data_IF_501076423943
#
_entry.id   IF_501076423943
#
_cell.length_a   1.000
_cell.length_b   1.000
_cell.length_c   1.000
_cell.angle_alpha   90.00
_cell.angle_beta   90.00
_cell.angle_gamma   90.00
#
_symmetry.space_group_name_H-M   'P 1'
#
loop_
_entity.id
_entity.type
_entity.pdbx_description
1 polymer ?
#
# COMPACT_ATOMS: atom_id res chain seq x y z
N UNK A 1 -25.72 -4.45 -19.10
CA UNK A 1 -25.19 -4.22 -17.91
C UNK A 1 -23.58 -3.96 -18.09
N UNK A 2 -22.56 -3.62 -18.45
CA UNK A 2 -21.23 -4.23 -18.84
C UNK A 2 -20.52 -4.35 -17.12
N UNK A 3 -20.14 -5.29 -17.51
CA UNK A 3 -19.69 -6.06 -15.79
C UNK A 3 -18.33 -5.27 -15.91
N UNK A 4 -18.17 -4.26 -14.80
CA UNK A 4 -17.01 -3.11 -14.66
C UNK A 4 -15.95 -4.25 -14.40
N UNK A 5 -14.95 -4.51 -15.13
CA UNK A 5 -13.65 -5.50 -14.50
C UNK A 5 -13.17 -4.64 -13.48
N UNK A 6 -13.46 -6.03 -12.46
CA UNK A 6 -12.18 -5.05 -11.29
C UNK A 6 -10.62 -4.97 -11.45
N UNK A 7 -10.25 -3.63 -11.52
CA UNK A 7 -8.76 -3.92 -11.76
C UNK A 7 -8.32 -4.09 -10.47
N UNK A 8 -6.97 -5.09 -10.84
CA UNK A 8 -6.03 -5.39 -9.85
C UNK A 8 -4.56 -5.24 -10.76
N UNK A 9 -3.71 -4.61 -9.68
CA UNK A 9 -2.62 -4.17 -10.11
C UNK A 9 -1.71 -5.02 -9.26
N UNK A 10 -0.67 -5.86 -9.62
CA UNK A 10 0.37 -6.13 -8.74
C UNK A 10 1.86 -5.68 -9.05
N UNK A 11 2.23 -5.36 -8.32
CA UNK A 11 3.58 -4.30 -7.83
C UNK A 11 4.54 -5.59 -7.58
N UNK A 12 5.56 -5.56 -8.18
CA UNK A 12 6.67 -6.61 -8.25
C UNK A 12 7.68 -5.69 -6.95
N UNK A 13 8.16 -6.61 -5.94
CA UNK A 13 9.10 -5.77 -4.86
C UNK A 13 10.14 -6.39 -5.05
N UNK A 14 11.20 -5.97 -4.45
CA UNK A 14 12.25 -6.65 -4.22
C UNK A 14 12.50 -8.07 -3.67
N UNK A 15 13.43 -8.88 -3.83
CA UNK A 15 13.49 -10.14 -2.92
C UNK A 15 13.79 -10.10 -1.01
N UNK A 16 14.31 -8.50 -0.64
CA UNK A 16 14.09 -7.89 0.34
C UNK A 16 13.54 -6.85 1.22
N UNK A 17 12.20 -7.12 0.49
CA UNK A 17 10.85 -6.58 1.21
C UNK A 17 10.09 -7.65 1.55
N UNK A 18 10.06 -7.17 2.89
CA UNK A 18 9.73 -8.28 3.92
C UNK A 18 8.43 -7.47 4.85
N UNK A 19 7.74 -8.36 5.13
CA UNK A 19 5.86 -7.93 5.91
C UNK A 19 6.20 -8.23 7.55
N UNK A 20 6.29 -7.64 8.56
CA UNK A 20 5.99 -8.40 9.95
C UNK A 20 4.43 -7.53 10.19
N UNK A 21 4.41 -7.90 11.39
CA UNK A 21 5.48 -9.07 12.30
C UNK A 21 5.49 -10.00 11.88
N UNK A 22 4.86 -10.81 10.75
CA UNK A 22 5.15 -12.41 10.19
C UNK A 22 6.90 -12.69 9.96
N UNK A 23 7.02 -11.81 9.44
CA UNK A 23 8.73 -12.00 9.06
C UNK A 23 8.82 -12.41 7.74
N UNK A 24 8.06 -12.25 7.05
CA UNK A 24 7.78 -13.24 5.25
C UNK A 24 8.16 -12.34 4.30
N UNK A 25 8.95 -12.86 3.28
CA UNK A 25 9.32 -12.43 2.29
C UNK A 25 8.62 -11.91 0.69
N UNK A 26 8.28 -11.03 -0.04
CA UNK A 26 7.09 -10.73 -0.78
C UNK A 26 7.39 -11.06 -1.87
N UNK A 27 6.94 -11.57 -2.98
CA UNK A 27 6.71 -11.83 -4.24
C UNK A 27 6.82 -10.82 -4.67
N UNK A 28 5.59 -10.03 -4.91
CA UNK A 28 4.82 -8.54 -4.98
C UNK A 28 3.59 -8.30 -3.98
N UNK A 29 3.57 -6.92 -4.32
CA UNK A 29 2.16 -6.23 -3.80
C UNK A 29 0.93 -6.35 -4.68
N UNK A 30 -0.22 -6.53 -4.21
CA UNK A 30 -1.31 -6.47 -4.85
C UNK A 30 -2.20 -5.12 -4.45
N UNK A 31 -2.52 -4.43 -5.10
CA UNK A 31 -3.35 -3.81 -5.16
C UNK A 31 -4.79 -3.87 -5.66
N UNK A 32 -5.99 -4.05 -4.79
CA UNK A 32 -7.35 -3.98 -5.53
C UNK A 32 -8.35 -3.05 -5.16
N UNK A 33 -9.39 -3.07 -5.62
CA UNK A 33 -10.34 -1.48 -5.33
C UNK A 33 -11.09 -2.72 -4.48
N UNK A 34 -11.68 -1.88 -3.51
CA UNK A 34 -12.25 -2.14 -2.27
C UNK A 34 -13.28 -1.53 -2.00
N UNK A 35 -14.48 -1.92 -0.49
CA UNK A 35 -15.40 -1.13 0.00
C UNK A 35 -14.97 -0.68 1.38
N UNK A 36 -14.96 0.70 1.96
CA UNK A 36 -15.17 0.74 3.05
C UNK A 36 -16.61 0.22 4.36
N UNK A 37 -16.26 0.47 5.09
CA UNK A 37 -17.68 -0.64 6.05
C UNK A 37 -18.81 0.57 6.15
N UNK A 38 -18.65 1.83 6.07
CA UNK A 38 -19.57 3.21 5.21
C UNK A 38 -19.83 3.11 3.96
N UNK A 39 -19.53 2.22 3.13
CA UNK A 39 -19.80 2.02 2.09
C UNK A 39 -19.02 2.94 1.23
N UNK A 40 -18.10 3.79 0.96
CA UNK A 40 -17.03 4.38 0.35
C UNK A 40 -15.97 3.56 -0.33
N UNK A 41 -15.75 3.97 -1.65
CA UNK A 41 -14.12 3.41 -2.40
C UNK A 41 -13.01 3.41 -1.53
N UNK A 42 -12.29 2.13 -1.79
CA UNK A 42 -11.04 2.26 -0.76
C UNK A 42 -10.13 1.26 -1.82
N UNK A 43 -8.56 1.41 -1.72
CA UNK A 43 -7.48 0.90 -2.00
C UNK A 43 -6.95 -0.11 -0.99
N UNK A 44 -6.99 -1.87 -1.20
CA UNK A 44 -6.71 -2.51 -0.51
C UNK A 44 -5.44 -2.84 -0.93
N UNK A 45 -4.38 -3.33 0.03
CA UNK A 45 -3.13 -3.88 -0.36
C UNK A 45 -3.06 -5.20 0.40
N UNK A 46 -2.71 -6.04 -0.37
CA UNK A 46 -2.16 -7.18 -0.27
C UNK A 46 -1.24 -7.69 -0.24
N UNK A 47 -0.22 -8.43 0.55
CA UNK A 47 1.23 -8.92 0.36
C UNK A 47 1.24 -10.28 -0.48
N UNK A 48 2.01 -10.78 -1.53
CA UNK A 48 1.76 -11.81 -2.09
C UNK A 48 3.12 -12.63 -1.63
N UNK A 49 3.17 -13.58 -0.42
CA UNK A 49 4.58 -14.11 -0.53
C UNK A 49 5.09 -15.37 -1.25
N UNK A 50 6.63 -15.27 -0.89
CA UNK A 50 7.11 -16.41 -1.67
C UNK A 50 6.89 -17.49 -1.42
N UNK A 51 6.51 -17.80 -0.32
CA UNK A 51 6.07 -19.21 0.65
C UNK A 51 4.33 -19.09 0.62
N UNK A 52 3.59 -19.93 0.86
CA UNK A 52 2.28 -20.02 1.39
C UNK A 52 2.36 -21.02 2.48
N UNK A 53 2.91 -19.79 3.79
CA UNK A 53 3.34 -20.32 4.84
C UNK A 53 2.48 -19.50 5.99
N UNK A 54 1.58 -18.42 5.81
CA UNK A 54 1.80 -17.69 6.85
C UNK A 54 -0.03 -17.97 6.94
N UNK A 55 0.15 -17.69 8.66
CA UNK A 55 -1.20 -17.85 9.58
C UNK A 55 -1.97 -16.77 9.40
N UNK A 56 -1.45 -15.08 9.12
CA UNK A 56 -2.05 -14.20 9.32
C UNK A 56 -2.54 -13.52 7.51
N UNK A 57 -3.78 -13.30 7.84
CA UNK A 57 -3.80 -12.54 6.54
C UNK A 57 -2.80 -12.05 5.41
N UNK A 58 -2.95 -12.06 4.22
CA UNK A 58 -1.90 -11.02 3.39
C UNK A 58 -1.91 -9.78 3.55
N UNK A 59 -2.98 -9.08 4.14
CA UNK A 59 -3.78 -8.03 4.21
C UNK A 59 -2.52 -6.82 4.82
N UNK A 60 -1.94 -6.13 4.01
CA UNK A 60 -1.15 -4.75 4.41
C UNK A 60 -2.17 -3.62 5.27
N UNK A 61 -2.56 -3.51 4.21
CA UNK A 61 -3.73 -2.34 4.75
C UNK A 61 -5.00 -2.21 3.65
N UNK A 62 -6.33 -1.52 3.81
CA UNK A 62 -6.79 -0.90 3.38
C UNK A 62 -7.14 1.13 3.62
N UNK A 63 -7.60 1.32 2.37
CA UNK A 63 -6.96 2.78 2.56
C UNK A 63 -8.17 3.37 1.38
N UNK A 64 -8.92 4.97 2.32
CA UNK A 64 -9.78 5.31 1.77
C UNK A 64 -8.82 5.98 0.33
N UNK A 65 -9.82 6.52 -0.46
CA UNK A 65 -9.07 6.99 -1.76
C UNK A 65 -8.48 8.22 -1.35
N UNK A 66 -8.40 9.14 -0.79
CA UNK A 66 -7.96 10.62 -0.08
C UNK A 66 -6.58 9.81 0.49
N UNK A 67 -7.08 9.51 1.47
CA UNK A 67 -5.71 8.30 2.45
C UNK A 67 -4.26 7.88 1.15
N UNK A 68 -4.98 6.85 0.33
CA UNK A 68 -4.36 6.17 -0.25
C UNK A 68 -3.41 7.55 -1.52
N UNK A 69 -3.90 8.26 -1.62
CA UNK A 69 -3.17 9.28 -2.56
C UNK A 69 -2.64 10.52 -1.80
N UNK A 70 -2.23 10.55 -0.46
CA UNK A 70 -1.90 11.18 0.36
C UNK A 70 -0.30 10.63 0.70
N UNK A 71 -0.75 8.65 0.77
CA UNK A 71 -0.15 8.10 0.98
C UNK A 71 1.17 8.03 0.03
N UNK A 72 0.61 7.79 -1.36
CA UNK A 72 1.30 7.82 -2.52
C UNK A 72 2.06 8.93 -2.95
N UNK A 73 1.76 10.44 -2.36
CA UNK A 73 2.21 11.65 -1.94
C UNK A 73 3.53 11.54 -1.07
N UNK A 74 3.29 11.45 -0.26
CA UNK A 74 4.06 11.01 0.87
C UNK A 74 5.22 10.23 0.55
N UNK A 75 5.26 9.09 -0.08
CA UNK A 75 6.07 7.89 -0.56
C UNK A 75 6.75 8.93 -1.38
N UNK A 76 6.59 9.69 -2.53
CA UNK A 76 6.92 10.57 -3.53
C UNK A 76 7.88 11.29 -2.77
N UNK A 77 7.30 12.42 -1.63
CA UNK A 77 8.15 13.12 -1.00
C UNK A 77 9.35 12.80 -0.65
N UNK A 78 9.28 11.62 0.08
CA UNK A 78 10.10 10.54 1.47
C UNK A 78 11.48 10.30 0.17
N UNK A 79 10.73 9.80 -0.89
CA UNK A 79 12.22 9.08 -1.99
C UNK A 79 12.78 10.49 -2.57
N UNK A 80 12.28 11.38 -2.92
CA UNK A 80 13.21 12.76 -3.42
C UNK A 80 13.50 13.73 -2.36
N UNK A 81 13.47 13.80 -1.18
CA UNK A 81 13.74 14.05 0.21
C UNK A 81 15.14 13.61 0.24
N UNK A 82 14.62 12.13 0.48
CA UNK A 82 15.45 11.49 1.22
C UNK A 82 15.35 11.45 3.12
N UNK A 83 14.51 11.76 3.34
CA UNK A 83 13.71 11.86 4.58
C UNK A 83 12.61 10.85 4.99
N UNK A 84 12.64 10.92 6.58
CA UNK A 84 10.99 10.40 6.72
C UNK A 84 9.99 11.36 6.65
N UNK A 85 8.55 10.58 6.62
CA UNK A 85 7.50 11.30 6.23
C UNK A 85 6.65 10.56 7.40
N UNK A 86 5.62 11.33 7.87
CA UNK A 86 4.28 11.04 8.59
C UNK A 86 2.78 11.04 7.98
N UNK A 87 2.05 9.65 7.58
CA UNK A 87 1.39 10.38 7.01
C UNK A 87 -0.03 10.56 8.43
N UNK A 88 -0.57 11.90 8.68
CA UNK A 88 -1.51 11.11 9.39
C UNK A 88 -3.22 11.38 8.93
N UNK A 89 -3.25 10.41 8.72
CA UNK A 89 -4.72 10.59 8.47
C UNK A 89 -5.33 10.05 10.08
N UNK A 90 -7.08 10.73 9.78
CA UNK A 90 -8.25 10.16 10.90
C UNK A 90 -8.14 8.70 11.14
N UNK A 91 -8.08 8.19 9.78
CA UNK A 91 -8.75 6.72 9.75
C UNK A 91 -7.37 5.26 9.59
N UNK A 92 -6.35 6.43 9.27
CA UNK A 92 -5.38 5.32 9.04
C UNK A 92 -4.04 6.19 9.34
N UNK A 93 -3.60 5.51 10.64
CA UNK A 93 -1.78 6.07 11.11
C UNK A 93 -1.11 5.13 10.10
N UNK A 94 -0.56 5.88 9.02
CA UNK A 94 0.78 5.70 8.05
C UNK A 94 2.06 6.36 8.36
N UNK A 95 3.26 5.55 8.42
CA UNK A 95 4.79 6.18 8.59
C UNK A 95 5.66 5.96 7.04
N UNK A 96 6.27 6.26 6.80
CA UNK A 96 7.12 6.76 5.92
C UNK A 96 8.17 6.24 6.10
N UNK A 97 9.13 5.54 7.03
CA UNK A 97 10.40 5.80 6.99
C UNK A 97 11.86 5.68 6.42
N UNK A 98 12.61 6.66 6.01
CA UNK A 98 13.60 6.81 5.08
C UNK A 98 15.19 5.63 5.75
N UNK A 99 15.17 5.03 5.45
CA UNK A 99 16.34 4.45 5.94
C UNK A 99 17.70 4.13 4.61
N UNK A 100 18.75 3.71 5.10
CA UNK A 100 20.23 4.29 4.29
C UNK A 100 20.18 3.06 2.62
N UNK A 101 19.20 2.10 3.52
CA UNK A 101 18.90 0.86 2.31
C UNK A 101 17.32 0.42 1.81
N UNK A 102 16.49 1.27 2.27
CA UNK A 102 14.98 1.31 1.57
C UNK A 102 13.81 1.61 2.66
N UNK A 103 13.23 1.82 2.84
CA UNK A 103 11.74 2.17 3.32
C UNK A 103 11.17 0.90 3.78
N UNK A 104 10.76 1.69 5.31
CA UNK A 104 9.63 0.87 6.47
C UNK A 104 8.18 1.86 6.31
N UNK A 105 7.27 1.27 5.28
CA UNK A 105 5.99 1.80 5.65
C UNK A 105 5.21 0.89 6.91
N UNK A 106 4.87 1.77 8.05
CA UNK A 106 3.96 1.29 8.87
C UNK A 106 2.97 1.72 9.23
N UNK A 107 1.70 0.60 9.09
CA UNK A 107 0.56 0.84 9.10
C UNK A 107 -0.12 0.26 10.72
N UNK A 108 -1.08 1.09 10.87
CA UNK A 108 -1.51 0.99 12.26
C UNK A 108 -0.60 1.53 13.41
N UNK A 109 -1.08 0.93 14.72
CA UNK A 109 -0.48 1.13 15.98
C UNK A 109 -0.56 -0.11 16.97
N UNK A 110 0.53 -0.39 17.71
CA UNK A 110 0.45 -1.25 18.57
C UNK A 110 0.25 -2.81 18.28
N UNK A 111 -0.58 -3.34 18.59
CA UNK A 111 -1.32 -5.21 17.94
C UNK A 111 -1.39 -5.26 16.67
N UNK A 112 -2.03 -4.13 16.35
CA UNK A 112 -2.33 -4.12 14.60
C UNK A 112 -1.17 -3.48 13.79
N UNK A 113 -0.10 -3.30 14.47
CA UNK A 113 1.09 -2.71 13.60
C UNK A 113 1.51 -3.62 13.00
N UNK A 114 1.48 -3.27 11.40
CA UNK A 114 2.28 -3.65 9.94
C UNK A 114 3.54 -3.14 9.24
N UNK A 115 4.33 -3.91 9.28
CA UNK A 115 5.90 -3.10 8.49
C UNK A 115 5.89 -3.91 7.81
N UNK A 116 5.95 -2.78 6.39
CA UNK A 116 6.43 -3.42 4.74
C UNK A 116 7.97 -2.79 4.96
N UNK A 117 9.00 -3.69 4.98
CA UNK A 117 10.62 -3.06 4.58
C UNK A 117 10.03 -2.80 2.94
N UNK A 118 10.52 -2.27 2.31
CA UNK A 118 10.93 -1.85 0.77
C UNK A 118 12.02 -1.60 0.55
N UNK A 119 12.50 -2.07 -1.22
CA UNK A 119 13.56 -1.29 -1.45
C UNK A 119 12.97 0.15 -2.27
N UNK A 120 13.91 0.97 -2.68
CA UNK A 120 13.33 2.34 -3.37
C UNK A 120 12.98 1.86 -5.01
N UNK A 121 13.57 1.05 -5.38
CA UNK A 121 12.86 1.09 -6.51
C UNK A 121 11.16 0.17 -6.69
N UNK A 122 11.38 -0.40 -5.78
CA UNK A 122 9.93 -0.75 -5.00
C UNK A 122 9.06 -0.15 -5.12
N UNK A 123 9.37 0.57 -4.14
CA UNK A 123 8.60 2.13 -3.45
C UNK A 123 7.83 3.27 -4.30
N UNK A 124 8.39 3.20 -5.10
CA UNK A 124 8.57 4.02 -6.46
C UNK A 124 7.05 3.26 -7.06
N UNK A 125 7.16 2.15 -7.43
CA UNK A 125 6.10 1.22 -8.14
C UNK A 125 4.93 1.33 -7.53
N UNK A 126 5.36 1.14 -5.80
CA UNK A 126 4.35 1.25 -5.14
C UNK A 126 3.34 2.05 -5.20
N UNK A 127 3.81 3.07 -5.13
CA UNK A 127 3.49 5.18 -5.05
C UNK A 127 2.63 5.03 -6.44
N UNK A 128 3.10 4.42 -7.64
CA UNK A 128 2.64 4.67 -8.99
C UNK A 128 1.26 3.70 -9.51
N UNK A 129 1.39 2.48 -8.39
CA UNK A 129 0.35 1.81 -9.01
C UNK A 129 -0.96 2.33 -7.82
N UNK A 130 -0.77 3.11 -6.35
CA UNK A 130 -1.40 3.84 -5.58
C UNK A 130 -2.39 4.47 -6.82
N UNK A 131 -1.22 5.35 -7.03
CA UNK A 131 -2.12 6.55 -8.13
C UNK A 131 -3.12 6.10 -9.07
N UNK A 132 -2.51 5.43 -9.32
CA UNK A 132 -2.99 4.12 -10.89
C UNK A 132 -4.47 4.15 -10.26
N UNK A 133 -4.56 3.24 -9.01
CA UNK A 133 -5.95 2.35 -8.42
C UNK A 133 -7.04 3.72 -8.05
N UNK A 134 -6.36 5.08 -7.55
CA UNK A 134 -7.06 6.21 -6.76
C UNK A 134 -7.52 7.06 -8.13
N UNK A 135 -6.52 7.15 -8.79
CA UNK A 135 -7.16 7.75 -10.13
C UNK A 135 -8.80 7.42 -10.53
N UNK A 136 -8.59 6.14 -11.17
CA UNK A 136 -9.91 4.57 -11.39
C UNK A 136 -10.64 5.19 -11.05
N UNK A 137 -10.23 5.42 -9.19
CA UNK A 137 -11.73 4.97 -8.67
C UNK A 137 -12.41 6.57 -8.14
N UNK A 138 -11.94 7.31 -8.53
CA UNK A 138 -11.77 8.76 -8.52
C UNK A 138 -12.98 9.29 -10.11
N UNK A 139 -12.48 8.41 -10.90
CA UNK A 139 -13.22 8.86 -12.50
C UNK A 139 -14.73 9.02 -12.12
N UNK A 140 -15.57 9.64 -12.23
CA UNK A 140 -16.94 9.72 -12.38
C UNK A 140 -17.34 8.88 -13.90
N UNK A 141 -18.25 8.16 -13.59
CA UNK A 141 -19.11 7.71 -15.03
C UNK A 141 -18.86 8.70 -16.19
N UNK A 142 -18.27 8.05 -17.22
CA UNK A 142 -17.93 9.01 -18.62
C UNK A 142 -19.47 9.26 -18.57
N UNK A 143 -20.11 10.59 -18.68
CA UNK A 143 -21.04 11.23 -19.32
C UNK A 143 -21.64 10.89 -21.01
#
# INVERSE_FOLDING_TARGET
MAVASKLVINIEVDDRSVLFPDGKFLSHITLHEDETPEGGEAVRMEGVFHFNESRLGPEIASLEIEDARELARSILDAVFQGRTQHVLSQTTKVAVVFNPNGFVLRFGEGSALRELFIGSPAIIRLAQGILRMTDRLSAMPAH
#
